data_IF_040164364101
#
_entry.id   IF_040164364101
#
_cell.length_a   1.000
_cell.length_b   1.000
_cell.length_c   1.000
_cell.angle_alpha   90.00
_cell.angle_beta   90.00
_cell.angle_gamma   90.00
#
_symmetry.space_group_name_H-M   'P 1'
#
loop_
_entity.id
_entity.type
_entity.pdbx_description
1 polymer ?
#
# COMPACT_ATOMS: atom_id res chain seq x y z
N UNK A 1 -14.37 6.66 -11.93
CA UNK A 1 -14.43 5.01 -11.34
C UNK A 1 -13.68 5.97 -9.59
N UNK A 2 -14.79 5.11 -9.03
CA UNK A 2 -14.48 5.13 -7.11
C UNK A 2 -12.74 4.46 -6.51
N UNK A 3 -12.33 5.36 -5.76
CA UNK A 3 -10.68 4.32 -5.52
C UNK A 3 -10.89 3.10 -5.54
N UNK A 4 -11.53 2.75 -4.81
CA UNK A 4 -11.73 0.88 -4.58
C UNK A 4 -11.70 0.23 -6.32
N UNK A 5 -12.38 0.80 -7.41
CA UNK A 5 -11.94 0.40 -8.68
C UNK A 5 -11.02 0.78 -9.00
N UNK A 6 -10.14 1.83 -8.66
CA UNK A 6 -9.05 1.97 -9.56
C UNK A 6 -7.99 1.24 -8.72
N UNK A 7 -8.08 1.21 -7.34
CA UNK A 7 -6.50 -0.13 -6.62
C UNK A 7 -7.27 -1.11 -6.95
N UNK A 8 -8.55 -1.58 -7.37
CA UNK A 8 -8.71 -3.47 -8.05
C UNK A 8 -8.53 -3.17 -9.61
N UNK A 9 -8.26 -2.19 -10.58
CA UNK A 9 -7.64 -2.53 -11.68
C UNK A 9 -6.28 -2.65 -11.69
N UNK A 10 -5.81 -1.11 -11.08
CA UNK A 10 -4.14 -1.57 -10.70
C UNK A 10 -3.55 -2.66 -9.86
N UNK A 11 -4.37 -3.37 -9.00
CA UNK A 11 -3.81 -4.51 -8.43
C UNK A 11 -3.68 -5.50 -9.64
N UNK A 12 -4.55 -5.55 -10.07
CA UNK A 12 -4.95 -6.79 -10.93
C UNK A 12 -3.78 -6.51 -12.12
N UNK A 13 -3.55 -5.40 -12.95
CA UNK A 13 -2.63 -5.19 -13.46
C UNK A 13 -1.04 -5.66 -13.57
N UNK A 14 -0.77 -5.16 -11.97
CA UNK A 14 0.31 -5.66 -11.68
C UNK A 14 0.24 -7.22 -11.37
N UNK A 15 -0.81 -7.98 -10.91
CA UNK A 15 -0.88 -9.67 -11.00
C UNK A 15 -0.61 -9.97 -12.51
N UNK A 16 -1.34 -9.72 -13.43
CA UNK A 16 -1.06 -9.97 -14.86
C UNK A 16 0.70 -9.94 -14.94
N UNK A 17 1.23 -8.69 -14.87
CA UNK A 17 2.65 -8.66 -15.38
C UNK A 17 3.30 -9.57 -14.71
N UNK A 18 3.11 -9.89 -13.07
CA UNK A 18 3.85 -10.39 -12.21
C UNK A 18 3.71 -12.23 -12.62
N UNK A 19 1.99 -12.36 -12.74
CA UNK A 19 1.81 -13.57 -13.73
C UNK A 19 2.55 -14.20 -15.62
N UNK A 20 2.71 -13.00 -15.95
CA UNK A 20 3.73 -12.84 -17.12
C UNK A 20 5.35 -13.29 -17.06
N UNK A 21 5.57 -12.46 -15.85
CA UNK A 21 7.15 -13.04 -16.08
C UNK A 21 7.31 -13.77 -15.44
N UNK A 22 6.50 -14.26 -14.41
CA UNK A 22 6.46 -15.49 -13.89
C UNK A 22 6.74 -16.90 -14.65
N UNK A 23 5.80 -16.68 -15.70
CA UNK A 23 5.18 -17.94 -16.85
C UNK A 23 6.07 -17.93 -18.11
N UNK A 24 6.88 -16.83 -18.22
CA UNK A 24 7.55 -16.40 -19.80
C UNK A 24 9.17 -16.25 -19.42
N UNK A 25 9.58 -16.50 -18.03
CA UNK A 25 11.09 -16.31 -17.41
C UNK A 25 11.38 -17.34 -18.07
N UNK A 26 11.07 -18.21 -18.49
CA UNK A 26 12.15 -19.33 -19.15
C UNK A 26 12.69 -18.91 -20.92
N UNK A 27 11.68 -18.14 -21.15
CA UNK A 27 11.70 -17.52 -22.87
C UNK A 27 12.71 -16.02 -22.98
N UNK A 28 12.14 -15.29 -21.31
CA UNK A 28 12.50 -13.96 -21.25
C UNK A 28 13.56 -13.68 -20.51
N UNK A 29 14.98 -13.19 -20.76
CA UNK A 29 15.92 -12.79 -20.07
C UNK A 29 15.51 -11.93 -18.59
N UNK A 30 16.09 -12.15 -17.72
CA UNK A 30 16.21 -11.49 -16.81
C UNK A 30 16.09 -9.80 -16.75
N UNK A 31 16.32 -9.25 -17.53
CA UNK A 31 16.75 -7.50 -17.89
C UNK A 31 15.52 -7.31 -18.41
N UNK A 32 14.75 -8.31 -19.16
CA UNK A 32 13.56 -8.15 -19.82
C UNK A 32 12.38 -8.23 -19.02
N UNK A 33 12.19 -8.97 -18.02
CA UNK A 33 11.43 -9.12 -17.10
C UNK A 33 11.44 -7.92 -16.06
N UNK A 34 13.00 -7.50 -15.36
CA UNK A 34 12.78 -6.82 -14.50
C UNK A 34 12.11 -5.26 -15.66
N UNK A 35 12.69 -5.05 -16.65
CA UNK A 35 11.97 -4.08 -17.61
C UNK A 35 10.54 -4.08 -18.18
N UNK A 36 9.79 -5.27 -17.54
CA UNK A 36 8.46 -5.08 -17.91
C UNK A 36 8.20 -4.80 -16.34
N UNK A 37 8.30 -5.56 -14.99
CA UNK A 37 7.77 -5.10 -14.14
C UNK A 37 7.55 -3.39 -13.54
N UNK A 38 9.21 -2.84 -13.79
CA UNK A 38 10.04 -1.29 -13.89
C UNK A 38 9.22 -0.30 -14.40
N UNK A 39 7.97 -1.07 -15.55
CA UNK A 39 7.58 -0.10 -16.50
C UNK A 39 6.24 0.51 -16.54
N UNK A 40 5.60 -0.97 -15.34
CA UNK A 40 3.90 -0.41 -15.26
C UNK A 40 3.64 1.09 -14.31
N UNK A 41 4.24 1.14 -12.98
CA UNK A 41 3.72 2.57 -12.77
C UNK A 41 3.64 3.41 -14.04
N UNK A 42 4.31 3.48 -14.62
CA UNK A 42 4.95 4.55 -15.54
C UNK A 42 3.44 4.45 -17.04
N UNK A 43 3.48 3.33 -16.85
CA UNK A 43 2.47 3.13 -17.95
C UNK A 43 1.10 2.75 -17.21
N UNK A 44 0.29 2.55 -15.90
CA UNK A 44 -0.93 3.11 -15.05
C UNK A 44 -1.25 4.26 -14.83
N UNK A 45 0.06 5.61 -14.39
CA UNK A 45 0.01 6.64 -14.36
C UNK A 45 -0.65 7.66 -14.92
N UNK A 46 -1.09 7.00 -16.47
CA UNK A 46 -1.50 7.97 -17.33
C UNK A 46 -2.99 7.66 -16.91
N UNK A 47 -3.40 6.84 -16.09
CA UNK A 47 -5.25 6.74 -16.32
C UNK A 47 -5.26 6.21 -14.62
N UNK A 48 -4.03 6.10 -13.53
CA UNK A 48 -4.02 6.10 -12.57
C UNK A 48 -3.26 6.97 -11.32
N UNK A 49 -3.50 8.14 -11.25
CA UNK A 49 -2.89 8.62 -10.11
C UNK A 49 -3.63 9.80 -9.41
N UNK A 50 -2.83 9.78 -8.33
CA UNK A 50 -3.63 10.61 -6.85
C UNK A 50 -4.58 9.78 -6.59
N UNK A 51 -4.53 8.32 -6.31
CA UNK A 51 -5.76 7.31 -6.01
C UNK A 51 -6.01 7.86 -4.27
N UNK A 52 -7.46 8.10 -4.32
CA UNK A 52 -7.68 8.95 -2.88
C UNK A 52 -8.48 7.61 -1.93
N UNK A 53 -7.52 7.03 -1.48
CA UNK A 53 -7.06 5.75 -0.24
C UNK A 53 -7.78 6.09 0.55
N UNK A 54 -7.75 6.93 1.42
CA UNK A 54 -8.99 7.89 2.71
C UNK A 54 -10.20 7.94 2.21
N UNK A 55 -10.85 7.39 0.94
CA UNK A 55 -11.94 7.28 0.34
C UNK A 55 -12.35 5.76 0.70
N UNK A 56 -11.61 4.81 0.79
CA UNK A 56 -12.11 3.61 1.13
C UNK A 56 -12.77 3.06 2.62
N UNK A 57 -13.71 2.11 2.46
CA UNK A 57 -14.10 1.31 3.94
C UNK A 57 -12.92 0.52 4.40
N UNK A 58 -13.29 -0.12 5.37
CA UNK A 58 -12.42 -1.44 6.26
C UNK A 58 -12.65 -2.67 5.62
N UNK A 59 -13.87 -2.88 4.62
CA UNK A 59 -14.14 -3.85 4.00
C UNK A 59 -13.66 -3.78 2.51
N UNK A 60 -13.46 -2.96 1.66
CA UNK A 60 -12.40 -2.66 0.55
C UNK A 60 -10.93 -2.83 1.27
N UNK A 61 -10.86 -2.06 1.99
CA UNK A 61 -9.26 -2.30 2.05
C UNK A 61 -8.80 -3.71 2.95
N UNK A 62 -9.94 -4.97 3.28
CA UNK A 62 -9.48 -6.07 3.21
C UNK A 62 -9.61 -6.80 2.16
N UNK A 63 -10.51 -6.07 1.36
CA UNK A 63 -10.42 -7.33 -0.15
C UNK A 63 -9.42 -6.50 -1.18
N UNK A 64 -8.36 -5.22 -0.73
CA UNK A 64 -7.54 -4.68 -1.28
C UNK A 64 -6.07 -5.23 -1.08
N UNK A 65 -6.34 -5.89 0.14
CA UNK A 65 -5.05 -6.80 1.22
C UNK A 65 -4.76 -5.78 1.75
N UNK A 66 -4.92 -4.64 2.45
CA UNK A 66 -4.35 -3.81 3.03
C UNK A 66 -4.15 -4.30 4.43
N UNK A 67 -3.31 -4.29 5.57
CA UNK A 67 -3.06 -4.92 6.88
C UNK A 67 -3.44 -4.02 7.83
N UNK A 68 -4.20 -4.86 8.71
CA UNK A 68 -4.20 -3.98 9.86
C UNK A 68 -3.67 -4.73 10.96
N UNK A 69 -2.62 -4.02 11.38
CA UNK A 69 -1.79 -4.56 12.34
C UNK A 69 -2.17 -4.97 13.81
N UNK A 70 -3.72 -4.24 14.25
CA UNK A 70 -3.94 -4.82 15.88
C UNK A 70 -5.87 -4.48 15.80
N UNK A 71 -6.28 -5.63 16.56
CA UNK A 71 -8.16 -5.19 16.48
C UNK A 71 -8.36 -4.02 17.50
N UNK A 72 -7.14 -3.49 18.24
CA UNK A 72 -7.59 -2.21 18.78
C UNK A 72 -7.08 -0.72 18.48
N UNK A 73 -6.87 -1.04 17.19
CA UNK A 73 -5.98 -0.21 16.10
C UNK A 73 -6.48 0.18 14.68
N UNK A 74 -7.78 0.35 14.93
CA UNK A 74 -8.40 0.85 13.45
C UNK A 74 -7.33 1.28 11.91
N UNK A 75 -6.11 1.47 12.56
CA UNK A 75 -5.39 2.01 10.79
C UNK A 75 -4.98 0.50 9.93
N UNK A 76 -5.25 1.01 9.19
CA UNK A 76 -4.78 -0.15 7.99
C UNK A 76 -3.09 0.31 6.94
N UNK A 77 -2.18 -0.79 7.31
CA UNK A 77 -1.01 -0.56 6.64
C UNK A 77 -1.37 -0.66 4.89
N UNK A 78 -0.36 0.79 4.19
CA UNK A 78 -0.56 0.47 3.11
C UNK A 78 0.37 -0.53 2.11
N UNK A 79 -0.41 -1.00 1.17
CA UNK A 79 0.54 -1.99 0.59
C UNK A 79 1.13 -1.37 -0.81
N UNK A 80 2.59 -1.95 -0.83
CA UNK A 80 3.87 -0.90 -0.85
C UNK A 80 3.16 -0.65 -2.85
N UNK A 81 2.51 -1.50 -3.23
CA UNK A 81 2.29 -1.49 -5.09
C UNK A 81 1.41 -0.54 -5.20
N UNK A 82 0.94 0.29 -3.80
CA UNK A 82 0.32 1.50 -3.97
C UNK A 82 1.02 2.88 -4.53
N UNK A 83 2.29 2.66 -3.78
CA UNK A 83 2.99 3.72 -3.40
C UNK A 83 2.94 4.64 -4.89
N UNK A 84 3.42 4.48 -5.77
CA UNK A 84 3.43 4.84 -7.21
C UNK A 84 2.34 5.77 -7.05
N UNK A 85 0.66 5.27 -7.19
CA UNK A 85 -0.62 5.93 -7.41
C UNK A 85 -1.13 7.07 -5.94
N UNK A 86 -0.11 6.69 -4.98
CA UNK A 86 -0.84 7.61 -3.47
C UNK A 86 -0.93 8.80 -4.48
N UNK A 87 -1.49 10.17 -3.44
CA UNK A 87 -1.89 11.61 -4.09
C UNK A 87 -0.24 12.12 -3.26
N UNK A 88 -0.10 12.94 -3.93
CA UNK A 88 1.18 13.91 -3.68
C UNK A 88 1.95 14.24 -1.76
N UNK A 89 -0.02 14.45 -1.72
CA UNK A 89 0.21 14.55 -0.30
C UNK A 89 -1.10 14.00 0.68
N UNK A 90 -0.37 12.91 1.25
CA UNK A 90 -1.35 12.05 1.90
C UNK A 90 -1.31 12.14 3.44
N UNK A 91 -2.71 12.62 4.34
CA UNK A 91 -2.95 12.67 5.83
C UNK A 91 -2.64 10.39 5.96
N UNK A 92 -1.54 10.27 6.61
CA UNK A 92 -1.43 9.05 7.06
C UNK A 92 -0.86 9.46 8.39
N UNK A 93 -1.09 8.15 9.25
CA UNK A 93 -0.64 7.64 10.18
C UNK A 93 0.44 6.51 10.29
N UNK A 94 1.43 7.47 11.28
CA UNK A 94 3.20 6.22 11.05
C UNK A 94 2.59 5.41 12.20
N UNK A 95 3.39 4.07 11.94
CA UNK A 95 3.08 3.15 13.23
C UNK A 95 3.82 2.99 14.31
N UNK A 96 4.64 5.01 14.62
CA UNK A 96 4.64 5.11 16.12
C UNK A 96 3.01 5.56 16.79
N UNK A 97 2.21 6.00 15.85
CA UNK A 97 1.09 6.58 16.39
C UNK A 97 1.33 7.77 15.52
N UNK A 98 2.26 8.53 15.62
CA UNK A 98 2.10 9.70 15.00
C UNK A 98 1.23 10.16 13.18
N UNK A 99 0.35 11.08 13.32
CA UNK A 99 -0.28 11.08 12.38
C UNK A 99 0.37 12.68 11.78
N UNK A 100 0.35 12.55 10.39
CA UNK A 100 0.74 14.01 10.20
C UNK A 100 0.47 13.48 8.36
N UNK A 101 0.39 15.12 7.73
CA UNK A 101 0.18 14.86 6.44
C UNK A 101 1.46 15.01 5.94
N UNK A 102 1.40 14.06 4.78
CA UNK A 102 3.16 13.06 4.47
C UNK A 102 3.28 13.37 2.83
N UNK A 103 4.27 14.00 2.53
CA UNK A 103 4.31 13.79 0.98
C UNK A 103 4.89 12.79 0.26
N UNK A 104 4.55 12.23 -0.46
CA UNK A 104 4.58 11.24 -1.20
C UNK A 104 6.06 11.16 -1.56
N UNK A 105 6.40 12.21 -2.04
CA UNK A 105 7.98 11.79 -2.18
C UNK A 105 8.86 11.61 -1.05
N UNK A 106 8.38 12.04 0.42
CA UNK A 106 9.00 12.08 1.91
C UNK A 106 8.86 10.52 2.26
N UNK A 107 8.33 9.68 1.68
CA UNK A 107 7.65 8.16 2.04
C UNK A 107 8.86 7.51 2.23
N UNK A 108 9.08 7.10 3.46
CA UNK A 108 10.41 6.11 3.56
C UNK A 108 9.64 4.37 3.11
N UNK A 109 10.86 4.06 1.70
CA UNK A 109 10.19 3.25 1.03
C UNK A 109 10.58 1.51 1.73
N UNK A 110 11.22 1.99 3.39
CA UNK A 110 11.76 1.19 4.21
C UNK A 110 10.00 0.08 4.21
N UNK A 111 10.32 -1.06 4.10
CA UNK A 111 9.10 -2.28 3.91
C UNK A 111 9.16 -2.96 5.30
N UNK A 112 7.80 -3.03 5.48
CA UNK A 112 7.09 -3.98 6.31
C UNK A 112 6.82 -5.12 5.52
N UNK A 113 7.38 -6.14 5.43
CA UNK A 113 6.59 -7.40 4.92
C UNK A 113 5.73 -6.92 3.46
N UNK A 114 5.93 -6.21 2.99
CA UNK A 114 5.35 -5.93 1.24
C UNK A 114 4.16 -4.61 1.92
N UNK A 115 4.61 -3.84 2.92
CA UNK A 115 3.40 -2.44 3.00
C UNK A 115 4.49 -1.90 3.90
N UNK A 116 4.21 -0.30 3.21
CA UNK A 116 4.40 1.00 3.90
C UNK A 116 4.60 0.85 5.13
N UNK A 117 5.15 1.62 6.22
CA UNK A 117 5.48 2.02 7.75
C UNK A 117 4.41 2.88 8.09
N UNK A 118 3.30 3.60 7.11
CA UNK A 118 2.73 4.52 7.00
C UNK A 118 1.11 3.46 6.62
N UNK A 119 -0.05 4.01 7.69
CA UNK A 119 -1.65 3.39 7.43
C UNK A 119 -2.22 4.73 7.43
N UNK A 120 -3.74 4.09 6.93
CA UNK A 120 -5.05 4.84 6.46
C UNK A 120 -5.90 4.44 7.82
N UNK A 121 -6.61 5.39 8.20
CA UNK A 121 -7.76 4.46 8.51
C UNK A 121 -9.14 4.69 7.96
N UNK A 122 -9.81 3.27 7.79
CA UNK A 122 -11.39 3.74 6.89
C UNK A 122 -12.42 4.81 7.46
N UNK A 123 -12.87 5.35 6.22
CA UNK A 123 -14.05 6.03 5.78
C UNK A 123 -14.91 5.75 7.17
N UNK A 124 -15.11 3.94 7.14
CA UNK A 124 -16.48 3.65 7.95
C UNK A 124 -15.79 3.45 9.58
N UNK A 125 -14.67 3.96 10.42
CA UNK A 125 -14.31 3.73 11.34
C UNK A 125 -14.53 4.76 12.11
N UNK A 126 -15.55 4.10 13.29
CA UNK A 126 -15.43 4.99 14.54
C UNK A 126 -14.61 5.40 15.41
N UNK A 127 -13.77 6.83 15.23
CA UNK A 127 -12.50 6.26 15.91
C UNK A 127 -12.58 5.82 17.48
N UNK A 128 -11.80 4.98 18.50
CA UNK A 128 -10.53 6.24 18.97
C UNK A 128 -9.63 6.14 18.79
N UNK A 129 -8.76 7.21 18.77
CA UNK A 129 -7.01 7.57 18.09
C UNK A 129 -6.48 6.61 18.52
N UNK A 130 -5.47 6.09 17.69
CA UNK A 130 -4.41 5.07 17.55
C UNK A 130 -3.80 5.31 18.81
N UNK A 131 -3.47 4.25 19.87
CA UNK A 131 -2.60 3.75 21.02
C UNK A 131 -1.85 2.79 20.28
N UNK A 132 -0.52 3.06 20.60
CA UNK A 132 0.65 2.06 20.67
C UNK A 132 1.10 1.30 19.87
N UNK A 133 1.03 0.87 18.49
CA UNK A 133 1.52 0.07 17.71
C UNK A 133 3.05 -0.92 17.84
N UNK A 134 3.94 0.02 18.36
CA UNK A 134 5.23 -0.36 18.49
C UNK A 134 5.40 -1.64 19.56
N UNK A 135 4.58 -1.83 20.24
CA UNK A 135 4.69 -3.09 21.09
C UNK A 135 4.29 -4.18 20.49
N UNK A 136 3.47 -4.33 19.96
CA UNK A 136 2.63 -5.46 19.00
C UNK A 136 3.44 -5.67 18.35
N UNK A 137 4.65 -4.81 17.44
CA UNK A 137 5.03 -4.95 15.97
C UNK A 137 6.46 -5.74 16.44
N UNK A 138 6.98 -4.90 18.08
CA UNK A 138 8.51 -5.62 18.61
C UNK A 138 7.61 -7.30 18.72
N UNK A 139 6.80 -7.50 19.45
CA UNK A 139 6.14 -8.61 19.01
C UNK A 139 5.78 -9.44 18.27
N UNK A 140 5.69 -9.02 17.52
CA UNK A 140 5.56 -9.57 16.16
C UNK A 140 6.44 -9.90 14.94
N UNK A 141 7.72 -9.25 15.37
CA UNK A 141 9.09 -9.56 14.85
C UNK A 141 9.31 -8.41 13.79
N UNK A 142 8.37 -7.34 13.22
CA UNK A 142 8.29 -6.44 12.65
C UNK A 142 9.35 -5.12 12.21
N UNK A 143 9.41 -4.61 13.43
CA UNK A 143 9.91 -3.75 14.53
C UNK A 143 11.24 -4.49 14.50
N UNK A 144 12.80 -4.50 14.39
CA UNK A 144 14.03 -4.95 15.03
C UNK A 144 14.35 -3.69 15.93
N UNK A 145 14.75 -3.95 16.96
CA UNK A 145 15.43 -3.45 18.04
C UNK A 145 16.19 -1.92 18.12
#
# INVERSE_FOLDING_TARGET
MTPYEQCKAIKRLLLNCAAEVMVYHANWGDEYCAKQIHTIPSSLSRDFTQVQIAELTSEQMNDLGFWRLDEGNPMYLIPLWLHPFLPDELECSCINGVTAVMKRADIDNDNRCGFLAYGIIPKDATSPAPQRCEAFLRTKGILKD
#
